data_IF_851725986565
#
_entry.id   IF_851725986565
#
_cell.length_a   1.000
_cell.length_b   1.000
_cell.length_c   1.000
_cell.angle_alpha   90.00
_cell.angle_beta   90.00
_cell.angle_gamma   90.00
#
_symmetry.space_group_name_H-M   'P 1'
#
loop_
_entity.id
_entity.type
_entity.pdbx_description
1 polymer ?
#
# COMPACT_ATOMS: atom_id res chain seq x y z
N UNK A 1 23.70 28.89 15.33
CA UNK A 1 22.24 28.95 15.65
C UNK A 1 21.91 28.25 14.21
N UNK A 2 21.69 27.37 13.37
CA UNK A 2 20.94 27.09 12.57
C UNK A 2 19.38 27.02 13.27
N UNK A 3 18.29 27.16 13.25
CA UNK A 3 17.08 26.70 13.32
C UNK A 3 16.62 25.41 12.43
N UNK A 4 17.30 24.25 13.23
CA UNK A 4 16.43 23.06 12.86
C UNK A 4 14.36 23.07 12.28
N UNK A 5 14.25 23.81 11.37
CA UNK A 5 13.03 24.02 11.09
C UNK A 5 12.34 22.31 11.13
N UNK A 6 11.84 22.18 12.15
CA UNK A 6 10.43 20.85 12.76
C UNK A 6 10.16 20.44 11.20
N UNK A 7 10.78 19.81 10.01
CA UNK A 7 10.26 19.31 9.13
C UNK A 7 8.85 18.16 9.44
N UNK A 8 7.81 18.53 9.42
CA UNK A 8 7.24 17.75 9.99
C UNK A 8 6.85 16.27 8.37
N UNK A 9 7.17 15.00 8.89
CA UNK A 9 7.13 14.24 8.05
C UNK A 9 5.84 13.64 7.42
N UNK A 10 5.69 14.31 6.26
CA UNK A 10 3.98 14.23 5.20
C UNK A 10 3.83 12.62 5.38
N UNK A 11 2.32 12.51 5.46
CA UNK A 11 1.77 11.26 5.59
C UNK A 11 1.85 10.69 4.19
N UNK A 12 1.86 9.86 4.55
CA UNK A 12 1.45 8.40 3.46
C UNK A 12 -0.06 8.13 3.53
N UNK A 13 -0.24 8.64 2.43
CA UNK A 13 -2.35 8.54 1.69
C UNK A 13 -2.03 6.68 0.99
N UNK A 14 -2.55 5.88 1.57
CA UNK A 14 -3.31 4.37 1.14
C UNK A 14 -4.51 4.48 0.42
N UNK A 15 -4.77 4.44 -0.63
CA UNK A 15 -5.96 4.00 -1.52
C UNK A 15 -6.15 2.99 -1.79
N UNK A 16 -7.35 2.34 -1.99
CA UNK A 16 -7.44 1.35 -2.92
C UNK A 16 -8.87 1.43 -3.40
N UNK A 17 -8.83 1.46 -4.58
CA UNK A 17 -9.90 1.87 -5.49
C UNK A 17 -10.75 0.66 -6.52
N UNK A 18 -11.93 0.06 -6.17
CA UNK A 18 -12.39 -0.87 -7.51
C UNK A 18 -12.99 0.09 -8.79
N UNK A 19 -13.07 -0.57 -9.64
CA UNK A 19 -12.87 0.46 -10.66
C UNK A 19 -13.84 1.70 -10.93
N UNK A 20 -14.85 1.94 -10.34
CA UNK A 20 -15.22 3.79 -10.27
C UNK A 20 -15.15 4.07 -8.40
N UNK A 21 -15.17 3.10 -7.79
CA UNK A 21 -15.31 3.83 -6.29
C UNK A 21 -14.32 3.31 -4.97
N UNK A 22 -14.34 4.58 -4.19
CA UNK A 22 -13.00 3.87 -2.97
C UNK A 22 -13.20 2.93 -2.28
N UNK A 23 -12.75 2.06 -1.95
CA UNK A 23 -12.98 0.62 -1.31
C UNK A 23 -12.46 0.44 0.26
N UNK A 24 -11.09 1.53 -0.08
CA UNK A 24 -10.23 1.33 0.97
C UNK A 24 -9.63 3.09 0.92
N UNK A 25 -9.31 3.44 2.10
CA UNK A 25 -8.41 5.20 2.16
C UNK A 25 -7.78 5.04 4.05
N UNK A 26 -6.42 5.21 3.96
CA UNK A 26 -5.96 5.50 5.13
C UNK A 26 -4.74 6.28 5.22
N UNK A 27 -4.79 6.77 6.15
CA UNK A 27 -3.77 8.42 6.52
C UNK A 27 -2.25 7.29 7.37
N UNK A 28 -1.24 7.63 7.18
CA UNK A 28 -0.23 6.91 7.76
C UNK A 28 0.59 7.77 7.95
N UNK A 29 1.15 8.08 9.39
CA UNK A 29 2.39 8.41 9.49
C UNK A 29 3.99 8.13 9.90
N UNK A 30 4.70 8.40 9.43
CA UNK A 30 6.13 7.65 9.46
C UNK A 30 6.19 7.31 10.86
N UNK A 31 6.78 6.25 11.23
CA UNK A 31 6.86 5.70 13.05
C UNK A 31 8.39 5.51 13.37
N UNK A 32 9.04 5.66 13.73
CA UNK A 32 10.56 5.63 14.24
C UNK A 32 11.28 6.70 13.90
N UNK A 33 13.05 6.61 14.60
CA UNK A 33 13.59 7.66 13.93
C UNK A 33 13.98 7.28 12.08
N UNK A 34 13.91 8.78 11.58
CA UNK A 34 14.65 8.61 10.31
C UNK A 34 15.70 8.30 10.51
N UNK A 35 16.31 7.37 11.23
CA UNK A 35 18.20 6.64 10.80
C UNK A 35 17.78 5.34 9.95
N UNK A 36 17.78 5.40 8.58
CA UNK A 36 18.54 4.59 8.02
C UNK A 36 19.46 3.80 8.71
N UNK A 37 19.11 2.34 9.03
CA UNK A 37 19.73 1.43 10.09
C UNK A 37 21.47 2.04 9.82
N UNK A 38 22.23 2.18 10.83
CA UNK A 38 23.72 2.71 10.46
C UNK A 38 24.57 1.44 9.21
N UNK A 39 24.26 0.78 8.24
CA UNK A 39 24.77 0.11 7.38
C UNK A 39 25.85 0.74 6.86
N UNK A 40 26.97 0.49 7.48
CA UNK A 40 28.31 0.57 7.48
C UNK A 40 28.35 -0.54 5.84
N UNK A 41 28.05 0.49 4.67
CA UNK A 41 28.31 -0.22 3.60
C UNK A 41 27.25 -0.19 2.14
N UNK A 42 25.68 0.57 2.96
CA UNK A 42 24.86 0.69 1.76
C UNK A 42 24.55 1.94 1.52
N UNK A 43 25.45 2.16 -0.03
CA UNK A 43 25.45 3.55 -1.00
C UNK A 43 24.57 3.43 -1.80
N UNK A 44 23.32 2.50 -2.08
CA UNK A 44 22.38 2.66 -2.73
C UNK A 44 20.87 2.97 -2.37
N UNK A 45 20.44 3.26 -1.28
CA UNK A 45 19.07 3.40 -1.24
C UNK A 45 18.35 4.55 -1.27
N UNK A 46 19.78 5.59 -1.07
CA UNK A 46 18.70 7.11 -1.95
C UNK A 46 18.19 6.93 -3.26
N UNK A 47 18.87 6.07 -4.05
CA UNK A 47 18.74 6.32 -5.35
C UNK A 47 17.44 5.48 -5.93
N UNK A 48 17.10 4.53 -4.77
CA UNK A 48 15.91 3.95 -5.91
C UNK A 48 14.59 3.98 -6.26
N UNK A 49 14.19 4.38 -7.10
CA UNK A 49 12.31 4.85 -7.32
C UNK A 49 11.21 4.77 -5.95
N UNK A 50 11.65 4.07 -5.40
CA UNK A 50 10.22 3.93 -4.09
C UNK A 50 11.21 4.36 -2.68
N UNK A 51 12.12 4.78 -2.75
CA UNK A 51 13.54 5.19 -1.31
C UNK A 51 12.38 5.96 -0.38
N UNK A 52 11.17 7.33 -0.95
CA UNK A 52 10.41 7.73 0.07
C UNK A 52 9.38 6.80 0.88
N UNK A 53 9.32 5.47 0.23
CA UNK A 53 8.21 4.88 0.90
C UNK A 53 9.08 3.97 1.66
N UNK A 54 10.50 3.83 1.83
CA UNK A 54 11.34 2.65 2.90
C UNK A 54 11.15 3.57 4.52
N UNK A 55 10.89 2.92 5.05
CA UNK A 55 10.25 2.97 6.39
C UNK A 55 8.96 2.24 7.21
N UNK A 56 8.88 2.08 8.86
CA UNK A 56 7.72 1.83 8.90
C UNK A 56 6.07 3.13 8.98
N UNK A 57 4.99 3.00 8.81
CA UNK A 57 4.23 4.12 8.46
C UNK A 57 2.36 3.44 9.09
N UNK A 58 2.46 4.34 10.27
CA UNK A 58 1.18 3.60 11.15
C UNK A 58 0.06 4.70 11.33
N UNK A 59 -0.91 3.95 11.17
CA UNK A 59 -2.32 5.39 10.94
C UNK A 59 -3.61 4.41 11.23
N UNK A 60 -4.72 5.37 10.71
CA UNK A 60 -5.85 4.88 10.56
C UNK A 60 -6.24 4.94 9.42
N UNK A 61 -7.02 3.92 9.27
CA UNK A 61 -8.01 4.00 7.30
C UNK A 61 -9.42 3.86 7.73
N UNK A 62 -10.07 3.86 6.36
CA UNK A 62 -11.49 3.47 6.64
C UNK A 62 -11.96 2.68 5.53
N UNK A 63 -12.46 1.59 5.77
CA UNK A 63 -12.61 0.21 5.02
C UNK A 63 -13.90 -0.07 4.64
N UNK A 64 -14.55 -0.60 3.06
CA UNK A 64 -15.84 -0.74 2.35
C UNK A 64 -15.28 -1.59 1.83
N UNK A 65 -15.83 -2.86 2.05
CA UNK A 65 -15.66 -4.31 0.76
C UNK A 65 -17.11 -4.52 0.22
N UNK A 66 -16.98 -4.40 -0.88
CA UNK A 66 -17.97 -5.02 -1.71
C UNK A 66 -17.53 -6.21 -1.96
N UNK A 67 -18.64 -7.27 -2.10
CA UNK A 67 -18.36 -8.69 -2.55
C UNK A 67 -17.05 -8.85 -3.79
N UNK A 68 -16.21 -8.06 -4.55
CA UNK A 68 -15.69 -7.81 -5.58
C UNK A 68 -14.04 -7.12 -5.40
N UNK A 69 -13.34 -7.82 -5.77
CA UNK A 69 -11.43 -7.86 -5.18
C UNK A 69 -10.98 -7.32 -6.46
N UNK A 70 -11.36 -6.69 -7.60
CA UNK A 70 -10.21 -6.06 -8.30
C UNK A 70 -10.12 -4.93 -7.97
N UNK A 71 -8.89 -4.64 -7.16
CA UNK A 71 -8.41 -3.39 -6.89
C UNK A 71 -7.03 -3.12 -7.44
N UNK A 72 -6.90 -1.95 -7.14
CA UNK A 72 -6.22 -0.45 -7.54
C UNK A 72 -5.40 -0.28 -6.45
N UNK A 73 -3.70 -0.68 -6.15
CA UNK A 73 -3.04 -0.19 -5.04
C UNK A 73 -2.63 1.45 -5.52
N UNK A 74 -3.17 2.61 -4.99
CA UNK A 74 -2.34 3.47 -5.10
C UNK A 74 -2.04 4.33 -3.73
N UNK A 75 -0.50 4.63 -3.33
CA UNK A 75 -0.21 5.43 -2.30
C UNK A 75 0.50 6.28 -2.97
N UNK A 76 0.57 7.45 -2.32
CA UNK A 76 1.01 8.76 -2.25
C UNK A 76 1.30 9.04 -1.08
N UNK A 77 2.73 9.76 -1.04
CA UNK A 77 3.71 10.62 -0.14
C UNK A 77 2.68 11.75 -0.78
N UNK A 78 1.71 12.47 0.31
CA UNK A 78 0.92 13.97 0.18
C UNK A 78 1.59 15.32 -0.32
N UNK A 79 1.58 16.22 -0.38
CA UNK A 79 -0.16 16.68 0.05
C UNK A 79 -0.81 15.94 -1.28
N UNK A 80 -2.57 15.15 -0.80
CA UNK A 80 -3.38 14.49 -1.44
C UNK A 80 -4.03 15.76 -2.53
N UNK A 81 -4.28 15.53 -3.93
CA UNK A 81 -5.36 16.02 -4.59
C UNK A 81 -6.44 16.82 -3.96
N UNK A 82 -6.32 18.13 -3.90
CA UNK A 82 -7.62 19.35 -2.99
C UNK A 82 -9.08 18.44 -3.57
N UNK A 83 -9.16 17.93 -4.78
CA UNK A 83 -10.60 17.52 -5.83
C UNK A 83 -10.59 16.01 -5.15
N UNK A 84 -10.10 15.27 -4.41
CA UNK A 84 -10.61 13.95 -4.26
C UNK A 84 -11.79 13.85 -2.60
N UNK A 85 -12.91 13.78 -3.40
CA UNK A 85 -13.86 13.60 -2.30
C UNK A 85 -13.54 12.73 -1.02
N UNK A 86 -14.16 13.21 0.33
CA UNK A 86 -13.70 12.07 1.32
C UNK A 86 -14.92 10.95 1.48
N UNK A 87 -14.29 9.53 0.93
CA UNK A 87 -15.47 8.26 1.04
C UNK A 87 -16.35 7.82 0.04
N UNK A 88 -16.38 7.48 -1.12
CA UNK A 88 -17.26 6.77 -1.92
C UNK A 88 -18.30 6.21 -0.67
N UNK A 89 -19.82 6.79 -0.74
CA UNK A 89 -20.70 5.90 0.12
C UNK A 89 -21.32 4.76 -0.55
N UNK A 90 -21.34 3.50 -0.62
CA UNK A 90 -21.54 2.27 -0.56
C UNK A 90 -22.66 2.05 0.54
N UNK A 91 -24.12 2.12 -0.49
CA UNK A 91 -25.64 1.62 0.82
C UNK A 91 -25.57 0.69 1.47
N UNK A 92 -25.10 -0.71 0.91
CA UNK A 92 -25.04 -1.63 0.99
C UNK A 92 -23.88 -2.74 2.26
N UNK A 93 -22.81 -2.01 2.93
CA UNK A 93 -21.77 -2.21 3.69
C UNK A 93 -21.97 -1.38 4.56
N UNK A 94 -21.83 -1.01 5.96
CA UNK A 94 -21.83 -0.43 6.90
C UNK A 94 -19.95 -0.25 6.53
N UNK A 95 -18.75 1.38 6.84
CA UNK A 95 -17.54 1.81 6.61
C UNK A 95 -17.39 0.94 8.16
N UNK A 96 -16.23 1.07 8.21
CA UNK A 96 -15.73 0.46 9.54
C UNK A 96 -14.59 0.96 9.47
N UNK A 97 -13.77 1.37 11.05
CA UNK A 97 -12.48 2.09 10.75
C UNK A 97 -12.19 0.50 11.49
N UNK A 98 -10.11 0.87 11.04
CA UNK A 98 -9.20 0.35 11.62
C UNK A 98 -8.14 0.97 11.66
N UNK A 99 -6.99 0.08 12.51
CA UNK A 99 -5.44 0.59 12.51
C UNK A 99 -4.86 -0.05 11.49
N UNK A 100 -3.78 0.76 11.02
CA UNK A 100 -3.10 0.25 10.09
C UNK A 100 -1.73 0.56 10.54
N UNK A 101 -0.51 -0.53 9.97
CA UNK A 101 0.80 -0.53 9.62
C UNK A 101 1.36 -0.78 8.69
N UNK A 102 2.05 -0.49 7.65
CA UNK A 102 2.77 -0.63 6.39
C UNK A 102 4.15 -0.55 7.13
N UNK A 103 4.99 -1.47 6.56
CA UNK A 103 6.55 -1.64 6.99
C UNK A 103 7.39 -1.75 5.81
N UNK A 104 7.86 -0.91 4.90
CA UNK A 104 8.65 -1.01 4.26
C UNK A 104 10.14 -0.81 3.97
N UNK A 105 10.78 -2.32 3.99
CA UNK A 105 12.32 -2.25 3.76
C UNK A 105 13.03 -2.53 2.36
N UNK A 106 14.15 -2.12 2.36
CA UNK A 106 15.00 -2.52 1.14
C UNK A 106 15.83 -3.94 1.34
N UNK A 107 15.58 -5.18 0.34
CA UNK A 107 17.02 -5.42 0.02
C UNK A 107 18.39 -5.41 -0.97
N UNK A 108 19.02 -6.10 -0.54
CA UNK A 108 20.66 -5.95 -1.22
C UNK A 108 20.15 -6.11 -2.78
N UNK A 109 19.33 -7.02 -2.73
CA UNK A 109 18.90 -7.71 -4.38
C UNK A 109 18.20 -6.59 -5.23
N UNK A 110 17.62 -5.27 -4.71
CA UNK A 110 17.41 -4.15 -5.09
C UNK A 110 15.69 -4.18 -5.48
N UNK A 111 14.82 -4.90 -4.43
CA UNK A 111 13.80 -5.08 -4.54
C UNK A 111 13.35 -4.71 -3.34
N UNK A 112 11.90 -4.16 -3.09
CA UNK A 112 11.73 -3.92 -1.12
C UNK A 112 10.85 -4.60 -0.94
N UNK A 113 10.69 -4.88 0.82
CA UNK A 113 10.04 -6.24 0.73
C UNK A 113 8.94 -5.40 1.97
N UNK A 114 7.90 -5.72 1.42
CA UNK A 114 6.24 -4.69 1.55
C UNK A 114 5.33 -5.95 3.27
N UNK A 115 5.17 -5.43 3.79
CA UNK A 115 4.10 -5.97 4.96
C UNK A 115 3.63 -5.31 5.50
N UNK A 116 1.72 -5.41 5.65
CA UNK A 116 1.08 -4.85 6.11
C UNK A 116 -0.01 -5.61 7.21
N UNK A 117 -0.06 -4.92 8.24
CA UNK A 117 -1.27 -5.11 9.16
C UNK A 117 -2.17 -4.07 9.52
N UNK A 118 -3.51 -4.87 9.56
CA UNK A 118 -4.54 -3.88 10.23
C UNK A 118 -5.38 -4.76 11.30
N UNK A 119 -5.58 -3.70 12.09
CA UNK A 119 -6.70 -3.93 13.49
C UNK A 119 -7.52 -3.44 13.86
N UNK A 120 -8.84 -3.90 14.69
CA UNK A 120 -10.07 -3.79 15.08
C UNK A 120 -9.43 -1.97 16.20
N UNK A 121 -9.73 -0.61 16.05
CA UNK A 121 -9.36 0.17 16.46
C UNK A 121 -9.69 0.01 18.12
N UNK A 122 -11.07 -0.56 18.70
CA UNK A 122 -11.75 -0.61 19.78
C UNK A 122 -10.98 -1.87 20.35
N UNK A 123 -10.92 -3.43 19.90
CA UNK A 123 -10.43 -4.43 20.62
C UNK A 123 -9.32 -4.86 20.30
N UNK A 124 -8.56 -3.96 19.42
CA UNK A 124 -7.07 -4.17 18.97
C UNK A 124 -6.99 -5.75 18.43
N UNK A 125 -7.69 -6.43 17.93
CA UNK A 125 -7.43 -7.59 17.31
C UNK A 125 -7.20 -7.56 15.97
N UNK A 126 -6.55 -8.73 15.26
CA UNK A 126 -6.42 -8.44 14.16
C UNK A 126 -7.26 -8.34 13.05
N UNK A 127 -6.93 -7.88 12.01
CA UNK A 127 -7.98 -8.23 10.86
C UNK A 127 -7.40 -8.31 9.94
N UNK A 128 -6.99 -7.74 8.59
CA UNK A 128 -6.27 -8.21 7.65
C UNK A 128 -4.96 -7.91 7.33
N UNK A 129 -4.37 -9.28 6.60
CA UNK A 129 -2.99 -8.81 6.39
C UNK A 129 -2.66 -9.05 5.13
N UNK A 130 -1.14 -8.55 4.78
CA UNK A 130 -0.35 -8.90 3.27
C UNK A 130 0.65 -8.68 3.61
N UNK A 131 1.52 -9.56 2.57
CA UNK A 131 2.68 -8.96 2.28
C UNK A 131 3.73 -9.74 0.98
N UNK A 132 4.22 -8.95 0.57
CA UNK A 132 5.23 -9.05 -0.95
C UNK A 132 6.21 -8.41 -1.29
N UNK A 133 6.47 -7.66 -2.58
CA UNK A 133 7.82 -7.06 -2.68
C UNK A 133 7.40 -5.97 -3.93
N UNK A 134 7.46 -5.59 -3.74
CA UNK A 134 8.17 -4.13 -4.59
C UNK A 134 8.75 -4.53 -5.40
N UNK A 135 9.11 -3.92 -6.87
CA UNK A 135 9.68 -4.42 -7.97
C UNK A 135 10.08 -2.90 -8.73
N UNK A 136 11.10 -3.03 -9.39
CA UNK A 136 11.19 -1.80 -10.23
C UNK A 136 11.81 -2.26 -11.33
N UNK A 137 11.70 -2.38 -12.37
CA UNK A 137 12.73 -3.03 -13.46
C UNK A 137 13.03 -2.32 -14.19
N UNK A 138 14.26 -2.12 -14.21
CA UNK A 138 15.30 -1.08 -14.79
C UNK A 138 15.26 0.08 -14.00
N UNK A 139 15.11 0.50 -12.90
CA UNK A 139 14.98 0.94 -11.80
C UNK A 139 14.53 1.97 -12.49
N UNK A 140 13.56 2.54 -13.59
CA UNK A 140 13.04 3.56 -14.03
C UNK A 140 11.45 3.80 -13.05
N UNK A 141 10.61 3.94 -14.24
CA UNK A 141 9.23 4.61 -13.70
C UNK A 141 8.21 3.59 -13.68
N UNK A 142 8.56 2.22 -13.84
CA UNK A 142 7.77 1.10 -13.88
C UNK A 142 8.00 0.35 -12.65
N UNK A 143 6.72 -0.15 -11.85
CA UNK A 143 6.63 -0.94 -10.60
C UNK A 143 5.76 -2.06 -10.96
N UNK A 144 6.39 -2.98 -10.13
CA UNK A 144 5.28 -3.98 -10.00
C UNK A 144 5.18 -4.37 -8.36
N UNK A 145 4.01 -4.79 -7.66
CA UNK A 145 3.88 -5.38 -6.62
C UNK A 145 3.18 -6.71 -6.63
N UNK A 146 3.64 -7.72 -6.12
CA UNK A 146 3.48 -9.19 -5.67
C UNK A 146 2.58 -9.52 -4.11
N UNK A 147 2.00 -9.95 -3.74
CA UNK A 147 1.56 -9.78 -2.67
C UNK A 147 1.17 -10.77 -2.37
N UNK A 148 0.60 -11.27 -1.56
CA UNK A 148 -0.18 -12.52 -0.57
C UNK A 148 -1.10 -12.01 0.96
N UNK A 149 -2.25 -12.91 0.35
CA UNK A 149 -2.81 -12.37 1.79
C UNK A 149 -3.36 -14.19 2.67
N UNK A 150 -3.43 -13.76 4.08
CA UNK A 150 -3.74 -15.07 4.61
C UNK A 150 -5.14 -15.70 4.57
N UNK A 151 -5.95 -14.77 3.37
CA UNK A 151 -7.22 -15.43 3.60
C UNK A 151 -7.21 -16.17 2.15
N UNK A 152 -5.87 -16.59 1.34
CA UNK A 152 -5.44 -17.87 0.64
C UNK A 152 -5.89 -16.91 -0.93
N UNK A 153 -5.73 -15.53 -0.71
CA UNK A 153 -5.44 -14.77 -2.21
C UNK A 153 -3.95 -14.72 -2.25
N UNK A 154 -3.79 -14.15 -3.75
CA UNK A 154 -2.38 -13.99 -4.04
C UNK A 154 -2.67 -12.80 -5.30
N UNK A 155 -1.81 -12.08 -5.41
CA UNK A 155 -2.17 -10.76 -6.87
C UNK A 155 -0.48 -10.58 -7.16
N UNK A 156 -0.88 -9.93 -8.48
CA UNK A 156 0.62 -9.53 -9.30
C UNK A 156 -0.31 -7.93 -9.56
N UNK A 157 -0.01 -6.78 -9.31
CA UNK A 157 -0.31 -5.66 -9.74
C UNK A 157 1.37 -4.93 -10.40
N UNK A 158 0.77 -3.92 -11.16
CA UNK A 158 1.86 -3.74 -12.53
C UNK A 158 1.41 -2.02 -12.59
N UNK A 159 2.20 -1.37 -12.37
CA UNK A 159 2.04 0.29 -13.22
C UNK A 159 3.01 1.34 -12.74
N UNK A 160 2.92 2.87 -12.16
CA UNK A 160 3.62 3.91 -12.72
C UNK A 160 3.96 4.17 -11.53
N UNK A 161 5.44 4.52 -11.35
CA UNK A 161 5.89 5.45 -10.19
C UNK A 161 6.00 7.23 -10.88
N UNK A 162 5.63 8.03 -10.27
CA UNK A 162 5.63 9.24 -10.66
C UNK A 162 5.92 10.47 -9.61
N UNK A 163 6.73 10.57 -9.36
CA UNK A 163 7.33 11.53 -8.19
C UNK A 163 7.20 11.00 -6.69
N UNK A 164 6.49 11.01 -5.92
CA UNK A 164 5.72 10.24 -4.64
C UNK A 164 4.79 9.55 -5.04
N UNK A 165 4.33 9.38 -5.88
CA UNK A 165 3.03 8.71 -6.39
C UNK A 165 3.11 7.23 -6.73
N UNK A 166 2.69 6.22 -6.29
CA UNK A 166 2.79 5.11 -6.67
C UNK A 166 1.17 4.50 -7.38
N UNK A 167 0.78 4.86 -8.90
CA UNK A 167 -0.41 3.90 -9.21
C UNK A 167 -0.17 2.25 -9.73
N UNK A 168 -0.97 1.86 -9.12
CA UNK A 168 -0.98 0.22 -9.27
C UNK A 168 -2.23 -0.69 -9.40
N UNK A 169 -2.52 -1.29 -10.66
CA UNK A 169 -3.35 -1.94 -11.16
C UNK A 169 -3.56 -3.87 -10.86
N UNK A 170 -4.09 -4.58 -10.82
CA UNK A 170 -4.23 -5.80 -10.48
C UNK A 170 -4.34 -6.40 -12.16
N UNK A 171 -3.38 -7.36 -12.09
CA UNK A 171 -3.32 -7.95 -13.36
C UNK A 171 -3.71 -9.69 -13.36
N UNK A 172 -3.29 -9.85 -12.49
CA UNK A 172 -3.79 -11.04 -11.98
C UNK A 172 -3.95 -11.41 -10.42
N UNK A 173 -4.89 -11.90 -10.16
CA UNK A 173 -5.58 -12.55 -8.91
C UNK A 173 -6.05 -14.38 -8.83
N UNK A 174 -5.05 -14.24 -8.07
CA UNK A 174 -4.95 -16.09 -7.79
C UNK A 174 -5.26 -16.39 -6.38
N UNK A 175 -6.52 -17.55 -5.98
CA UNK A 175 -6.57 -18.00 -4.72
C UNK A 175 -6.98 -19.25 -4.66
N UNK A 176 -6.30 -19.88 -3.23
CA UNK A 176 -7.00 -21.38 -3.05
C UNK A 176 -8.03 -21.72 -2.79
N UNK A 177 -8.04 -23.41 -3.21
CA UNK A 177 -9.49 -23.92 -3.20
C UNK A 177 -10.56 -23.69 -2.24
N UNK A 178 -10.30 -23.34 -1.29
CA UNK A 178 -11.27 -22.77 0.25
C UNK A 178 -11.38 -20.98 0.12
N UNK A 179 -10.44 -20.56 -0.32
CA UNK A 179 -10.48 -18.75 -0.16
C UNK A 179 -11.92 -18.69 -1.20
N UNK A 180 -12.56 -17.65 -0.52
CA UNK A 180 -13.94 -16.84 -0.80
C UNK A 180 -13.94 -16.83 -2.41
N UNK A 181 -14.77 -16.86 -2.98
CA UNK A 181 -14.64 -16.35 -4.62
C UNK A 181 -14.83 -15.37 -4.39
N UNK A 182 -13.36 -14.54 -5.61
CA UNK A 182 -13.41 -13.52 -6.13
C UNK A 182 -13.46 -13.29 -7.57
N UNK A 183 -14.69 -12.57 -7.96
CA UNK A 183 -14.72 -12.26 -9.35
C UNK A 183 -13.40 -11.09 -9.85
N UNK A 184 -12.64 -12.08 -10.40
CA UNK A 184 -12.20 -11.79 -11.98
C UNK A 184 -13.17 -11.77 -13.16
N UNK A 185 -13.31 -10.56 -13.61
CA UNK A 185 -13.51 -10.58 -14.75
C UNK A 185 -12.18 -9.88 -15.77
N UNK A 186 -11.65 -11.70 -16.02
CA UNK A 186 -10.78 -11.34 -16.69
C UNK A 186 -11.19 -12.26 -18.27
N UNK A 187 -11.64 -11.70 -19.39
CA UNK A 187 -12.23 -12.08 -20.29
C UNK A 187 -11.17 -12.56 -21.06
N UNK A 188 -10.30 -13.42 -20.50
CA UNK A 188 -9.47 -14.66 -21.18
C UNK A 188 -10.24 -16.10 -20.64
N UNK A 189 -11.28 -16.69 -21.28
CA UNK A 189 -10.98 -17.84 -21.48
C UNK A 189 -10.34 -18.47 -22.06
N UNK A 190 -9.54 -19.18 -21.89
CA UNK A 190 -8.42 -20.25 -23.13
C UNK A 190 -9.47 -20.71 -24.32
#
# INVERSE_FOLDING_TARGET
>A
MCSDAHVIPKPLHVTLDDKSQRVRHALLTRVGPMSLPCLRGMSSTSSHPLAFLVGTWKGKGVGKYPRTLLVTHRLVITPPPSHLSPLGIYPTIKPFNYGEEITISSSPKGFLVYHQKTWDNETNQPLHAEMGYFRTPGMGEKVELVVVAPNGLASVEEGIISGTEVNLSSKILARTSTAKVCFCSSGLQD
#
